data_IF_725225225522
#
_entry.id   IF_725225225522
#
_cell.length_a   1.000
_cell.length_b   1.000
_cell.length_c   1.000
_cell.angle_alpha   90.00
_cell.angle_beta   90.00
_cell.angle_gamma   90.00
#
_symmetry.space_group_name_H-M   'P 1'
#
loop_
_entity.id
_entity.type
_entity.pdbx_description
1 polymer ?
#
# COMPACT_ATOMS: atom_id res chain seq x y z
N UNK A 1 -14.82 15.64 15.07
CA UNK A 1 -14.78 15.52 13.56
C UNK A 1 -13.33 16.34 13.52
N UNK A 2 -12.40 15.28 13.52
CA UNK A 2 -10.99 15.86 13.05
C UNK A 2 -10.14 15.64 12.16
N UNK A 3 -9.81 16.89 11.48
CA UNK A 3 -8.27 17.16 11.08
C UNK A 3 -7.68 15.91 9.90
N UNK A 4 -8.30 15.44 9.59
CA UNK A 4 -8.06 14.24 8.30
C UNK A 4 -7.64 14.91 7.49
N UNK A 5 -8.52 15.88 6.76
CA UNK A 5 -8.42 15.81 5.36
C UNK A 5 -6.78 16.58 5.20
N UNK A 6 -6.15 16.98 5.87
CA UNK A 6 -5.04 17.42 5.04
C UNK A 6 -3.28 16.35 5.39
N UNK A 7 -3.90 15.49 5.63
CA UNK A 7 -3.01 14.44 5.78
C UNK A 7 -3.07 13.55 4.09
N UNK A 8 -4.12 13.34 3.63
CA UNK A 8 -4.70 12.61 2.43
C UNK A 8 -4.18 13.68 1.05
N UNK A 9 -4.19 14.78 1.28
CA UNK A 9 -4.14 15.34 0.17
C UNK A 9 -2.82 15.70 -1.08
N UNK A 10 -2.93 15.72 -2.48
CA UNK A 10 -1.30 15.23 -2.36
C UNK A 10 -0.16 16.25 -2.20
N UNK A 11 1.19 15.22 -2.46
CA UNK A 11 2.02 16.31 -1.71
C UNK A 11 2.81 17.56 -2.41
N UNK A 12 2.99 18.53 -1.89
CA UNK A 12 3.59 20.00 -2.68
C UNK A 12 5.33 20.25 -2.01
N UNK A 13 5.91 21.28 -2.91
CA UNK A 13 6.90 21.67 -3.04
C UNK A 13 7.21 22.14 -1.22
N UNK A 14 6.30 22.44 -0.92
CA UNK A 14 6.39 22.92 0.65
C UNK A 14 6.54 21.63 1.69
N UNK A 15 6.10 20.67 1.11
CA UNK A 15 6.15 19.04 2.17
C UNK A 15 4.35 19.20 2.20
N UNK A 16 4.64 17.91 2.87
CA UNK A 16 3.14 17.06 3.31
C UNK A 16 2.69 16.20 2.57
N UNK A 17 1.23 16.09 2.66
CA UNK A 17 0.53 15.09 1.88
C UNK A 17 1.18 13.67 1.65
N UNK A 18 0.04 12.72 0.45
CA UNK A 18 0.40 11.80 -0.27
C UNK A 18 1.00 11.95 -1.70
N UNK A 19 2.04 10.74 -1.97
CA UNK A 19 2.43 11.06 -3.28
C UNK A 19 1.52 9.74 -3.69
N UNK A 20 1.36 10.19 -5.46
CA UNK A 20 0.71 9.03 -6.21
C UNK A 20 1.98 8.50 -6.71
N UNK A 21 1.81 7.22 -6.43
CA UNK A 21 2.96 6.50 -7.18
C UNK A 21 2.32 5.36 -8.06
N UNK A 22 2.73 5.14 -9.39
CA UNK A 22 2.67 3.56 -10.53
C UNK A 22 3.37 2.46 -10.32
N UNK A 23 3.41 1.06 -9.75
CA UNK A 23 4.30 0.15 -9.60
C UNK A 23 3.83 -0.67 -10.74
N UNK A 24 4.67 -0.82 -11.40
CA UNK A 24 4.75 -2.46 -12.26
C UNK A 24 5.28 -3.28 -11.17
N UNK A 25 4.18 -5.04 -10.44
CA UNK A 25 4.91 -5.53 -10.56
C UNK A 25 4.42 -6.76 -10.75
N UNK A 26 5.59 -7.84 -10.90
CA UNK A 26 5.10 -9.62 -10.86
C UNK A 26 5.87 -10.10 -10.28
N UNK A 27 5.36 -11.39 -10.16
CA UNK A 27 5.28 -12.22 -9.19
C UNK A 27 5.61 -13.87 -9.49
N UNK A 28 5.40 -15.03 -8.84
CA UNK A 28 5.06 -16.26 -8.84
C UNK A 28 3.99 -16.10 -8.09
N UNK A 29 3.06 -16.69 -9.14
CA UNK A 29 1.67 -16.79 -8.20
C UNK A 29 1.78 -18.60 -7.65
N UNK A 30 2.06 -19.05 -8.29
CA UNK A 30 1.88 -20.83 -6.87
C UNK A 30 2.03 -20.48 -5.69
N UNK A 31 1.99 -19.93 -5.06
CA UNK A 31 2.00 -20.12 -3.61
C UNK A 31 1.24 -19.35 -3.17
N UNK A 32 0.44 -18.86 -4.21
CA UNK A 32 -1.17 -17.54 -3.95
C UNK A 32 -2.57 -17.73 -4.17
N UNK A 33 -3.01 -17.49 -3.34
CA UNK A 33 -4.62 -17.42 -3.19
C UNK A 33 -5.28 -16.42 -4.70
N UNK A 34 -4.74 -15.76 -5.53
CA UNK A 34 -4.41 -14.85 -6.82
C UNK A 34 -3.93 -13.31 -5.96
N UNK A 35 -4.83 -12.26 -6.20
CA UNK A 35 -4.16 -11.44 -6.62
C UNK A 35 -4.94 -10.09 -5.20
N UNK A 36 -6.07 -10.12 -5.13
CA UNK A 36 -6.85 -9.31 -4.17
C UNK A 36 -7.05 -10.21 -2.66
N UNK A 37 -7.31 -9.23 -1.60
CA UNK A 37 -6.61 -10.33 -0.44
C UNK A 37 -8.39 -10.51 0.20
N UNK A 38 -8.56 -11.65 1.03
CA UNK A 38 -8.99 -12.59 1.22
C UNK A 38 -9.05 -13.28 2.42
N UNK A 39 -10.40 -13.15 3.58
CA UNK A 39 -9.77 -13.87 4.92
C UNK A 39 -9.27 -15.24 4.81
N UNK A 40 -8.27 -15.19 5.75
CA UNK A 40 -7.57 -16.73 6.06
C UNK A 40 -6.54 -17.23 4.93
N UNK A 41 -6.56 -16.69 3.32
CA UNK A 41 -5.61 -17.06 2.39
C UNK A 41 -4.89 -15.91 2.39
N UNK A 42 -3.89 -16.23 1.54
CA UNK A 42 -2.50 -16.06 1.46
C UNK A 42 -2.58 -15.31 -0.10
N UNK A 43 -2.52 -13.96 -0.26
CA UNK A 43 -3.01 -13.41 -1.58
C UNK A 43 -1.38 -12.33 -1.62
N UNK A 44 -1.64 -11.77 -3.03
CA UNK A 44 0.01 -10.78 -3.39
C UNK A 44 -0.97 -9.80 -3.22
N UNK A 45 -1.52 -9.16 -2.78
CA UNK A 45 -2.24 -7.87 -1.84
C UNK A 45 -1.81 -7.60 -0.82
N UNK A 46 -1.67 -8.68 0.12
CA UNK A 46 -1.49 -8.96 1.66
C UNK A 46 -0.62 -8.30 1.95
N UNK A 47 0.74 -9.45 0.86
CA UNK A 47 2.49 -9.33 1.03
C UNK A 47 2.87 -8.55 0.65
N UNK A 48 2.29 -7.99 -0.23
CA UNK A 48 2.77 -6.30 -0.95
C UNK A 48 2.79 -5.21 -0.01
N UNK A 49 1.57 -5.21 0.60
CA UNK A 49 0.92 -3.89 1.66
C UNK A 49 1.96 -4.14 2.70
N UNK A 50 2.03 -5.54 3.38
CA UNK A 50 2.64 -6.16 4.59
C UNK A 50 4.58 -5.59 4.44
N UNK A 51 5.00 -5.70 2.65
CA UNK A 51 6.44 -5.31 2.56
C UNK A 51 6.26 -3.66 2.34
N UNK A 52 5.61 -3.38 1.92
CA UNK A 52 5.37 -1.32 1.40
C UNK A 52 4.92 -0.95 2.90
N UNK A 53 4.56 -1.50 4.15
CA UNK A 53 4.22 -1.10 5.29
C UNK A 53 5.58 -0.76 6.11
N UNK A 54 6.53 -2.22 5.97
CA UNK A 54 7.70 -2.16 6.44
C UNK A 54 8.64 -0.99 5.71
N UNK A 55 8.89 -1.04 4.71
CA UNK A 55 10.06 -0.33 3.86
C UNK A 55 9.11 1.19 4.24
N UNK A 56 8.23 2.03 4.44
CA UNK A 56 7.48 3.04 4.67
C UNK A 56 7.58 3.58 5.91
N UNK A 57 8.14 2.05 7.33
CA UNK A 57 8.09 2.12 8.11
C UNK A 57 6.65 2.98 8.66
N UNK A 58 5.55 2.37 8.18
CA UNK A 58 4.42 2.76 8.81
C UNK A 58 3.52 1.16 9.42
N UNK A 59 2.60 1.25 10.17
CA UNK A 59 1.83 0.53 10.91
C UNK A 59 0.61 -0.44 10.08
#
# INVERSE_FOLDING_TARGET
>A
MTSQHVQDEPATDAGGGLVRLRLAVQYDGTAFHGWARQPSLRTVQEELERGLATVLRRP
#
